data_IF_755305235696
#
_entry.id   IF_755305235696
#
_cell.length_a   1.000
_cell.length_b   1.000
_cell.length_c   1.000
_cell.angle_alpha   90.00
_cell.angle_beta   90.00
_cell.angle_gamma   90.00
#
_symmetry.space_group_name_H-M   'P 1'
#
loop_
_entity.id
_entity.type
_entity.pdbx_description
1 polymer ?
#
# COMPACT_ATOMS: atom_id res chain seq x y z
N UNK A 1 -78.47 -21.35 -44.76
CA UNK A 1 -78.07 -20.62 -45.56
C UNK A 1 -76.59 -20.12 -45.52
N UNK A 2 -75.86 -19.90 -46.22
CA UNK A 2 -74.26 -19.89 -46.20
C UNK A 2 -74.13 -17.81 -46.26
N UNK A 3 -73.68 -17.77 -44.84
CA UNK A 3 -72.85 -16.37 -45.14
C UNK A 3 -71.11 -16.62 -44.45
N UNK A 4 -70.68 -16.07 -45.79
CA UNK A 4 -69.08 -16.00 -46.04
C UNK A 4 -68.41 -15.11 -45.11
N UNK A 5 -67.43 -15.38 -44.55
CA UNK A 5 -65.89 -14.92 -43.94
C UNK A 5 -65.08 -14.00 -44.51
N UNK A 6 -64.71 -12.73 -44.41
CA UNK A 6 -64.37 -11.52 -44.64
C UNK A 6 -63.09 -11.71 -44.21
N UNK A 7 -62.11 -12.25 -44.23
CA UNK A 7 -60.55 -11.93 -43.39
C UNK A 7 -60.13 -10.37 -43.89
N UNK A 8 -60.13 -9.86 -42.89
CA UNK A 8 -58.86 -8.48 -43.68
C UNK A 8 -57.99 -8.49 -43.26
N UNK A 9 -57.03 -9.15 -44.68
CA UNK A 9 -55.63 -8.84 -44.31
C UNK A 9 -55.03 -7.46 -43.64
N UNK A 10 -54.92 -7.51 -42.71
CA UNK A 10 -53.65 -6.13 -41.87
C UNK A 10 -52.57 -6.34 -42.67
N UNK A 11 -52.19 -5.77 -43.76
CA UNK A 11 -50.46 -6.03 -43.88
C UNK A 11 -49.57 -5.41 -42.69
N UNK A 12 -48.62 -6.12 -42.87
CA UNK A 12 -48.07 -5.45 -41.48
C UNK A 12 -46.64 -4.08 -42.13
N UNK A 13 -47.61 -3.34 -41.48
CA UNK A 13 -46.31 -1.80 -41.64
C UNK A 13 -45.07 -2.57 -42.02
N UNK A 14 -44.06 -2.07 -42.80
CA UNK A 14 -42.48 -2.61 -42.67
C UNK A 14 -42.49 -1.32 -41.70
N UNK A 15 -42.17 -1.13 -40.80
CA UNK A 15 -41.36 -0.49 -39.93
C UNK A 15 -39.74 -0.34 -40.63
N UNK A 16 -39.55 0.19 -41.56
CA UNK A 16 -37.95 0.26 -42.10
C UNK A 16 -37.34 0.70 -40.77
N UNK A 17 -37.36 -0.03 -40.02
CA UNK A 17 -36.02 -0.02 -38.24
C UNK A 17 -34.44 0.61 -39.41
N UNK A 18 -34.74 2.01 -39.40
CA UNK A 18 -33.46 2.46 -39.34
C UNK A 18 -32.63 2.16 -38.45
N UNK A 19 -31.85 1.26 -38.00
CA UNK A 19 -30.96 0.57 -36.78
C UNK A 19 -30.21 1.97 -36.50
N UNK A 20 -30.65 2.35 -35.43
CA UNK A 20 -29.91 3.78 -34.37
C UNK A 20 -28.85 2.79 -34.58
N UNK A 21 -27.92 2.55 -35.09
CA UNK A 21 -26.47 2.38 -34.70
C UNK A 21 -25.64 3.58 -34.36
N UNK A 22 -26.40 4.84 -33.51
CA UNK A 22 -25.00 5.60 -33.36
C UNK A 22 -26.05 6.21 -32.14
N UNK A 23 -25.13 6.02 -30.58
CA UNK A 23 -24.69 6.62 -30.00
C UNK A 23 -26.13 6.32 -28.47
N UNK A 24 -25.63 4.99 -28.34
CA UNK A 24 -25.98 4.24 -26.88
C UNK A 24 -24.97 3.69 -26.60
N UNK A 25 -23.74 4.14 -25.73
CA UNK A 25 -23.00 3.59 -25.08
C UNK A 25 -24.70 3.72 -24.12
N UNK A 26 -24.91 2.38 -23.92
CA UNK A 26 -26.01 2.35 -22.84
C UNK A 26 -25.66 2.85 -21.65
N UNK A 27 -26.81 3.44 -20.85
CA UNK A 27 -26.31 4.23 -19.57
C UNK A 27 -25.99 2.92 -18.31
N UNK A 28 -26.10 1.70 -18.49
CA UNK A 28 -25.61 0.79 -17.50
C UNK A 28 -23.72 0.42 -18.23
N UNK A 29 -23.24 0.45 -19.42
CA UNK A 29 -22.33 0.69 -19.67
C UNK A 29 -21.34 1.36 -19.31
N UNK A 30 -21.72 2.64 -19.05
CA UNK A 30 -21.12 3.96 -18.88
C UNK A 30 -21.44 3.80 -17.35
N UNK A 31 -21.78 3.72 -16.47
CA UNK A 31 -21.98 3.44 -15.17
C UNK A 31 -20.96 2.10 -14.73
N UNK A 32 -21.07 1.25 -15.57
CA UNK A 32 -19.65 -0.02 -15.21
C UNK A 32 -18.48 0.59 -15.84
N UNK A 33 -18.17 1.50 -16.58
CA UNK A 33 -16.68 1.64 -16.94
C UNK A 33 -16.37 2.16 -15.30
N UNK A 34 -17.50 3.88 -15.45
CA UNK A 34 -16.59 4.94 -14.07
C UNK A 34 -16.99 3.82 -12.86
N UNK A 35 -18.16 2.90 -12.72
CA UNK A 35 -17.28 2.40 -11.50
C UNK A 35 -15.36 1.76 -11.40
N UNK A 36 -15.43 0.84 -12.58
CA UNK A 36 -14.42 0.09 -13.14
C UNK A 36 -12.99 1.23 -12.35
N UNK A 37 -13.13 2.20 -13.13
CA UNK A 37 -12.50 3.42 -12.72
C UNK A 37 -12.19 4.47 -11.57
N UNK A 38 -13.06 4.26 -10.87
CA UNK A 38 -13.56 5.11 -9.33
C UNK A 38 -12.79 3.80 -8.34
N UNK A 39 -12.84 2.03 -8.50
CA UNK A 39 -11.96 1.43 -7.70
C UNK A 39 -11.00 1.14 -8.30
N UNK A 40 -10.44 1.17 -9.48
CA UNK A 40 -9.26 1.78 -9.80
C UNK A 40 -8.27 3.09 -8.92
N UNK A 41 -8.78 4.11 -9.19
CA UNK A 41 -8.45 4.83 -8.46
C UNK A 41 -8.05 4.87 -7.08
N UNK A 42 -9.65 4.83 -6.46
CA UNK A 42 -9.70 4.08 -5.09
C UNK A 42 -8.98 3.23 -4.26
N UNK A 43 -7.88 2.16 -4.95
CA UNK A 43 -7.08 1.46 -4.82
C UNK A 43 -5.77 1.70 -4.92
N UNK A 44 -5.67 2.98 -6.27
CA UNK A 44 -3.85 3.60 -6.46
C UNK A 44 -3.69 4.53 -4.94
N UNK A 45 -4.86 5.09 -4.32
CA UNK A 45 -5.01 6.31 -3.74
C UNK A 45 -4.50 5.10 -2.15
N UNK A 46 -5.38 3.55 -2.06
CA UNK A 46 -5.31 3.15 -0.75
C UNK A 46 -3.86 2.44 -0.54
N UNK A 47 -3.33 2.44 -1.70
CA UNK A 47 -2.23 1.88 -1.64
C UNK A 47 -1.05 3.17 -1.77
N UNK A 48 -0.93 4.01 -2.53
CA UNK A 48 0.56 5.14 -2.90
C UNK A 48 0.02 6.62 -2.19
N UNK A 49 -1.41 6.64 -1.72
CA UNK A 49 -1.03 7.93 -1.17
C UNK A 49 -0.90 7.92 -0.19
N UNK A 50 0.07 9.25 0.30
CA UNK A 50 0.88 9.12 1.45
C UNK A 50 0.29 10.58 2.38
N UNK A 51 -1.08 11.03 1.64
CA UNK A 51 -1.70 12.22 2.50
C UNK A 51 -0.93 13.19 2.72
N UNK A 52 0.32 13.32 2.63
CA UNK A 52 1.11 14.26 3.07
C UNK A 52 1.55 14.02 4.14
N UNK A 53 1.70 12.78 5.29
CA UNK A 53 2.41 12.20 5.87
C UNK A 53 3.93 12.40 6.25
N UNK A 54 4.65 12.15 4.75
CA UNK A 54 6.19 12.58 4.96
C UNK A 54 6.40 13.48 5.54
N UNK A 55 5.37 14.71 6.33
CA UNK A 55 5.93 15.48 6.77
C UNK A 55 5.79 15.44 8.24
N UNK A 56 5.61 14.05 8.66
CA UNK A 56 5.84 13.90 9.70
C UNK A 56 6.44 12.40 9.62
N UNK A 57 6.24 11.54 9.05
CA UNK A 57 7.16 10.53 9.09
C UNK A 57 8.89 10.39 8.82
N UNK A 58 8.45 11.45 7.65
CA UNK A 58 9.85 11.90 6.90
C UNK A 58 10.73 13.07 7.63
N UNK A 59 10.35 14.04 7.47
CA UNK A 59 10.34 15.01 8.22
C UNK A 59 10.92 15.19 9.33
N UNK A 60 9.65 15.30 10.59
CA UNK A 60 9.21 15.21 11.86
C UNK A 60 10.45 14.02 12.17
N UNK A 61 9.91 12.76 11.96
CA UNK A 61 10.57 11.26 12.38
C UNK A 61 11.92 10.79 11.89
N UNK A 62 11.91 11.26 10.69
CA UNK A 62 13.18 10.91 10.07
C UNK A 62 13.55 9.60 9.64
N UNK A 63 12.34 8.84 9.62
CA UNK A 63 12.37 6.76 9.66
C UNK A 63 12.85 6.60 8.56
N UNK A 64 13.00 7.58 7.48
CA UNK A 64 13.91 7.15 5.70
C UNK A 64 15.71 7.29 6.64
N UNK A 65 16.15 7.78 7.51
CA UNK A 65 17.57 7.84 8.42
C UNK A 65 17.84 6.94 8.89
N UNK A 66 16.55 5.48 9.64
CA UNK A 66 17.02 5.23 10.68
C UNK A 66 16.27 3.39 9.57
N UNK A 67 15.97 3.89 8.12
CA UNK A 67 15.56 3.00 7.44
C UNK A 67 17.19 2.50 6.65
N UNK A 68 17.31 3.12 6.16
CA UNK A 68 18.95 3.15 5.13
C UNK A 68 20.15 2.97 6.02
N UNK A 69 20.09 3.57 7.26
CA UNK A 69 21.42 3.60 8.09
C UNK A 69 22.69 4.38 7.61
N UNK A 70 23.70 4.60 7.82
CA UNK A 70 24.86 5.01 8.40
C UNK A 70 25.68 4.93 6.63
N UNK A 71 25.37 3.92 6.63
CA UNK A 71 26.04 3.55 4.43
C UNK A 71 25.32 3.94 3.42
N UNK A 72 24.09 4.75 3.82
CA UNK A 72 23.06 5.45 2.36
C UNK A 72 23.19 6.64 3.66
N UNK A 73 23.41 7.48 4.38
CA UNK A 73 23.53 8.73 5.01
C UNK A 73 22.31 8.67 5.42
N UNK A 74 22.00 8.00 6.33
CA UNK A 74 20.97 8.06 7.26
C UNK A 74 22.01 7.55 8.87
N UNK A 75 21.26 6.88 9.87
CA UNK A 75 21.45 6.74 11.01
C UNK A 75 21.61 5.39 11.45
N UNK A 76 22.61 4.82 12.55
CA UNK A 76 22.14 3.36 12.41
C UNK A 76 22.76 2.73 11.69
N UNK A 77 22.34 1.12 12.24
CA UNK A 77 22.63 0.04 11.13
C UNK A 77 21.87 -0.21 9.72
N UNK A 78 21.23 0.50 9.50
CA UNK A 78 20.00 0.68 8.71
C UNK A 78 18.79 -0.74 8.87
N UNK A 79 17.90 -0.62 8.28
CA UNK A 79 16.56 -1.67 8.38
C UNK A 79 17.28 -2.96 7.61
N UNK A 80 17.12 -3.93 7.74
CA UNK A 80 17.46 -4.98 7.33
C UNK A 80 15.76 -6.38 6.53
N UNK A 81 15.79 -6.44 5.92
CA UNK A 81 14.57 -7.29 5.00
C UNK A 81 13.90 -8.23 6.41
N UNK A 82 15.14 -8.91 6.96
CA UNK A 82 14.48 -9.48 7.74
C UNK A 82 13.88 -9.19 9.33
N UNK A 83 14.82 -8.04 9.60
CA UNK A 83 14.07 -7.08 10.74
C UNK A 83 12.54 -6.36 10.08
N UNK A 84 12.34 -5.86 9.12
CA UNK A 84 11.41 -5.33 8.50
C UNK A 84 10.18 -6.72 8.75
N UNK A 85 10.09 -7.57 8.09
CA UNK A 85 9.55 -8.57 8.34
C UNK A 85 9.31 -9.37 9.75
N UNK A 86 10.35 -8.95 10.70
CA UNK A 86 10.05 -9.35 12.03
C UNK A 86 9.26 -8.59 12.47
N UNK A 87 9.50 -7.08 12.47
CA UNK A 87 8.50 -6.46 12.53
C UNK A 87 6.73 -6.40 11.85
N UNK A 88 6.77 -6.70 11.18
CA UNK A 88 5.55 -7.13 10.64
C UNK A 88 5.03 -6.78 9.04
N UNK A 89 6.25 -5.68 8.40
CA UNK A 89 6.44 -5.30 7.19
C UNK A 89 5.83 -6.07 6.49
N UNK A 90 4.84 -5.96 5.24
CA UNK A 90 5.03 -7.40 3.87
C UNK A 90 5.50 -6.98 3.02
N UNK A 91 5.94 -7.59 2.12
CA UNK A 91 6.60 -7.27 0.61
C UNK A 91 5.36 -8.24 -0.51
N UNK A 92 4.98 -7.45 -1.37
CA UNK A 92 4.33 -7.94 -2.57
C UNK A 92 5.04 -8.13 -3.11
N UNK A 93 4.98 -9.53 -3.69
CA UNK A 93 5.67 -10.56 -4.76
C UNK A 93 5.40 -10.17 -5.99
N UNK A 94 4.11 -9.42 -6.53
CA UNK A 94 4.01 -9.32 -7.42
C UNK A 94 4.11 -7.83 -7.99
N UNK A 95 4.73 -7.04 -7.28
CA UNK A 95 6.11 -5.82 -7.70
C UNK A 95 7.52 -6.47 -7.96
N UNK A 96 8.17 -7.17 -7.55
CA UNK A 96 9.09 -8.02 -7.56
C UNK A 96 9.46 -8.49 -9.12
N UNK A 97 10.21 -8.23 -9.93
CA UNK A 97 11.02 -9.11 -10.77
C UNK A 97 10.73 -11.06 -10.68
N UNK A 98 10.43 -11.55 -11.50
CA UNK A 98 10.06 -12.79 -11.13
C UNK A 98 11.38 -13.85 -11.00
N UNK A 99 12.68 -13.22 -11.48
CA UNK A 99 14.14 -14.38 -10.45
C UNK A 99 14.47 -13.19 -9.78
N UNK A 100 14.07 -11.69 -8.46
CA UNK A 100 14.12 -12.25 -7.71
C UNK A 100 12.99 -12.56 -6.69
N UNK A 101 11.56 -13.16 -6.86
CA UNK A 101 10.70 -14.25 -6.05
C UNK A 101 11.31 -15.51 -6.28
N UNK A 102 12.22 -15.92 -6.97
CA UNK A 102 12.92 -17.09 -6.89
C UNK A 102 13.90 -17.20 -6.68
N UNK A 103 14.25 -15.90 -6.70
CA UNK A 103 15.83 -16.11 -5.24
C UNK A 103 15.60 -15.76 -3.80
N UNK A 104 14.24 -15.33 -3.60
CA UNK A 104 13.65 -15.17 -2.40
C UNK A 104 13.38 -16.81 -1.86
N UNK A 105 12.66 -17.26 -2.75
CA UNK A 105 12.26 -18.73 -2.41
C UNK A 105 13.30 -20.01 -2.08
N UNK A 106 14.54 -19.22 -2.94
CA UNK A 106 15.68 -20.67 -2.66
C UNK A 106 16.79 -19.75 -1.40
N UNK A 107 16.41 -18.70 -0.92
CA UNK A 107 17.28 -18.42 0.07
C UNK A 107 18.89 -17.62 -0.57
N UNK A 108 18.55 -17.24 -1.62
CA UNK A 108 19.87 -16.65 -2.43
C UNK A 108 19.99 -15.18 -2.45
N UNK A 109 18.51 -14.68 -1.66
CA UNK A 109 19.19 -13.08 -1.25
C UNK A 109 19.08 -12.93 -0.23
N UNK A 110 20.08 -11.72 0.65
CA UNK A 110 21.04 -11.68 2.05
C UNK A 110 19.69 -10.91 2.73
N UNK A 111 18.55 -11.41 3.91
CA UNK A 111 17.72 -10.36 3.91
C UNK A 111 18.54 -9.86 5.25
N UNK A 112 19.48 -9.74 5.72
CA UNK A 112 20.22 -9.14 6.51
C UNK A 112 21.36 -7.92 5.87
N UNK A 113 21.07 -7.71 4.86
CA UNK A 113 21.60 -6.32 3.90
C UNK A 113 20.47 -5.60 4.07
N UNK A 114 20.67 -4.17 4.63
CA UNK A 114 19.50 -3.00 4.42
C UNK A 114 19.38 -3.01 3.03
N UNK A 115 20.47 -2.94 2.24
CA UNK A 115 20.44 -2.04 0.89
C UNK A 115 19.73 -3.27 0.28
N UNK A 116 18.80 -4.51 0.51
CA UNK A 116 17.94 -5.22 0.03
C UNK A 116 16.32 -4.27 0.42
N UNK A 117 16.64 -3.93 1.73
CA UNK A 117 15.23 -2.90 1.98
C UNK A 117 15.14 -1.69 1.30
N UNK A 118 16.10 -1.05 0.85
CA UNK A 118 16.02 -0.23 -0.13
C UNK A 118 15.86 -0.22 -1.41
N UNK A 119 16.23 -1.44 -2.02
CA UNK A 119 15.94 -1.94 -3.34
C UNK A 119 14.41 -2.26 -3.16
N UNK A 120 13.67 -3.06 -2.31
CA UNK A 120 12.38 -3.26 -2.14
C UNK A 120 11.34 -2.35 -1.92
N UNK A 121 11.85 -1.02 -1.39
CA UNK A 121 11.36 0.31 -1.13
C UNK A 121 11.41 0.51 -2.81
N UNK A 122 12.31 0.86 -3.45
CA UNK A 122 12.73 1.78 -4.78
C UNK A 122 11.17 1.00 -5.98
N UNK A 123 11.57 -0.70 -5.48
CA UNK A 123 10.36 -1.65 -6.19
C UNK A 123 8.65 -1.37 -5.83
N UNK A 124 8.66 -0.57 -5.02
CA UNK A 124 7.21 -0.21 -4.03
C UNK A 124 6.97 -1.85 -3.70
N UNK A 125 7.62 -2.68 -3.37
CA UNK A 125 7.67 -3.70 -2.88
C UNK A 125 6.66 -4.00 -1.34
N UNK A 126 7.51 -3.22 -0.53
CA UNK A 126 7.21 -2.81 0.71
C UNK A 126 5.90 -2.31 0.72
N UNK A 127 4.46 -3.06 1.13
CA UNK A 127 3.09 -2.73 1.43
C UNK A 127 3.27 -1.66 2.11
N UNK A 128 2.53 -0.09 1.53
CA UNK A 128 2.24 0.49 2.44
C UNK A 128 3.02 1.92 2.91
N UNK A 129 4.71 1.35 2.82
CA UNK A 129 5.88 2.26 2.52
C UNK A 129 6.07 3.15 1.25
N UNK A 130 6.22 4.42 1.42
CA UNK A 130 6.36 5.01 -0.08
C UNK A 130 7.65 5.45 0.09
N UNK A 131 8.88 4.92 -0.45
CA UNK A 131 9.94 5.84 -0.67
C UNK A 131 9.55 7.42 -1.39
N UNK A 132 10.87 8.67 -0.87
CA UNK A 132 10.30 9.77 -1.99
C UNK A 132 11.67 10.28 -1.94
N UNK A 133 11.52 10.50 -3.27
CA UNK A 133 12.86 10.97 -3.92
C UNK A 133 14.73 10.21 -3.38
N UNK A 134 15.25 10.48 -4.06
CA UNK A 134 16.35 9.52 -3.59
C UNK A 134 17.53 10.46 -3.71
N UNK A 135 18.94 9.96 -2.55
CA UNK A 135 19.86 11.04 -2.13
C UNK A 135 20.74 10.47 -3.68
N UNK A 136 22.10 11.17 -4.14
CA UNK A 136 23.02 10.67 -5.05
C UNK A 136 23.84 9.72 -4.70
N UNK A 137 23.71 9.74 -3.63
CA UNK A 137 24.71 7.91 -2.80
C UNK A 137 23.23 6.82 -3.19
N UNK A 138 22.56 6.91 -3.25
CA UNK A 138 21.42 5.85 -3.10
C UNK A 138 21.01 5.73 -2.10
N UNK A 139 20.80 6.73 -1.32
CA UNK A 139 19.48 6.70 0.02
C UNK A 139 18.37 7.57 -0.05
N UNK A 140 17.38 7.33 0.52
CA UNK A 140 16.02 7.94 0.40
C UNK A 140 16.00 9.85 0.88
N UNK A 141 15.22 10.50 0.32
CA UNK A 141 15.36 11.67 0.53
C UNK A 141 13.93 11.81 1.99
N UNK A 142 13.34 11.16 1.95
CA UNK A 142 12.18 11.03 2.90
C UNK A 142 10.94 9.66 2.49
N UNK A 143 10.07 9.48 3.53
CA UNK A 143 9.60 8.19 3.44
C UNK A 143 7.80 8.92 4.12
N UNK A 144 7.09 8.58 3.37
CA UNK A 144 5.85 8.15 3.63
C UNK A 144 5.15 7.04 4.16
N UNK A 145 3.87 7.16 4.54
CA UNK A 145 3.40 5.57 4.58
C UNK A 145 2.02 5.72 4.21
N UNK A 146 0.92 4.57 4.10
CA UNK A 146 -0.33 4.49 2.95
C UNK A 146 -1.11 3.92 3.96
N UNK A 147 -2.74 3.76 3.83
CA UNK A 147 -3.53 3.15 4.02
C UNK A 147 -2.93 1.38 4.14
N UNK A 148 -2.54 0.83 3.29
CA UNK A 148 -2.06 0.05 3.13
C UNK A 148 -1.24 -0.50 4.04
N UNK A 149 -0.23 0.10 4.54
CA UNK A 149 0.71 -0.14 5.57
C UNK A 149 -0.28 -1.24 7.14
N UNK A 150 -1.29 -0.89 7.24
CA UNK A 150 -2.51 -1.23 8.28
C UNK A 150 -3.44 -2.30 7.54
N UNK A 151 -3.58 -2.09 6.82
CA UNK A 151 -4.85 -2.17 5.89
C UNK A 151 -4.86 -3.20 4.28
N UNK A 152 -3.40 -4.33 4.51
CA UNK A 152 -3.45 -5.03 3.86
C UNK A 152 -2.44 -6.20 4.46
N UNK A 153 -2.34 -7.44 4.08
CA UNK A 153 -1.52 -8.03 4.02
C UNK A 153 -1.05 -9.16 3.05
N UNK A 154 -0.22 -10.14 3.23
CA UNK A 154 -0.27 -11.22 1.86
C UNK A 154 -0.33 -12.51 2.05
N UNK A 155 -0.55 -13.22 0.54
CA UNK A 155 -0.63 -14.56 1.77
C UNK A 155 -0.06 -15.95 1.84
N UNK A 156 1.21 -14.90 1.31
CA UNK A 156 2.69 -16.05 2.43
C UNK A 156 3.20 -16.74 1.37
N UNK A 157 2.65 -17.01 -0.61
CA UNK A 157 2.86 -17.77 -1.37
C UNK A 157 4.66 -17.73 -1.60
N UNK A 158 5.28 -17.07 -1.01
CA UNK A 158 6.72 -16.94 -0.92
C UNK A 158 6.79 -17.17 -0.12
N UNK A 159 7.23 -16.62 0.85
CA UNK A 159 7.98 -16.74 2.15
C UNK A 159 6.92 -16.19 3.04
N UNK A 160 7.36 -16.50 4.90
CA UNK A 160 6.22 -15.67 5.79
C UNK A 160 6.88 -13.95 5.49
N UNK A 161 5.40 -13.24 5.34
CA UNK A 161 5.54 -12.10 5.30
C UNK A 161 5.98 -11.58 3.79
N UNK A 162 6.21 -12.28 2.96
CA UNK A 162 6.43 -12.14 1.60
C UNK A 162 5.35 -13.42 0.43
N UNK A 163 3.83 -12.16 -0.22
CA UNK A 163 3.36 -12.94 -1.00
C UNK A 163 2.51 -12.13 -2.14
N UNK A 164 1.23 -12.73 -2.75
CA UNK A 164 0.07 -11.71 -3.38
C UNK A 164 -0.74 -10.92 -2.38
N UNK A 165 -0.47 -9.65 -2.27
CA UNK A 165 -1.35 -8.43 -1.47
C UNK A 165 -2.36 -8.52 -1.61
N UNK A 166 -2.99 -8.68 -0.16
CA UNK A 166 -4.46 -8.75 -0.05
C UNK A 166 -5.17 -7.77 0.75
N UNK A 167 -5.74 -6.70 -0.10
CA UNK A 167 -6.00 -5.28 0.38
C UNK A 167 -7.54 -5.79 1.26
N UNK A 168 -7.68 -4.83 2.33
CA UNK A 168 -8.36 -4.83 2.85
C UNK A 168 -8.58 -5.38 3.95
N UNK A 169 -7.85 -6.39 4.41
CA UNK A 169 -6.95 -7.50 5.41
C UNK A 169 -6.43 -6.78 6.34
N UNK A 170 -6.92 -6.72 7.33
CA UNK A 170 -6.16 -6.31 8.85
C UNK A 170 -4.31 -6.87 8.62
N UNK A 171 -3.31 -6.10 8.50
CA UNK A 171 -2.12 -6.43 9.11
C UNK A 171 -2.29 -6.24 11.00
N UNK A 172 -2.29 -7.96 11.09
CA UNK A 172 -2.13 -7.81 12.87
C UNK A 172 -1.23 -8.72 13.20
N UNK A 173 -0.10 -8.31 12.00
CA UNK A 173 1.41 -8.49 12.80
C UNK A 173 2.35 -7.28 12.77
N UNK A 174 1.47 -6.13 12.50
CA UNK A 174 2.27 -4.62 12.28
C UNK A 174 2.15 -4.48 13.90
N UNK A 175 3.91 -4.42 13.94
CA UNK A 175 4.54 -3.62 15.37
C UNK A 175 4.84 -2.25 15.00
N UNK A 176 3.62 -1.45 15.12
CA UNK A 176 4.10 -0.01 14.94
C UNK A 176 4.62 0.54 15.94
N UNK A 177 4.59 0.43 17.12
CA UNK A 177 5.45 0.67 18.25
C UNK A 177 6.62 0.68 17.77
N UNK A 178 6.81 -0.75 17.59
CA UNK A 178 8.74 -0.83 17.58
C UNK A 178 9.33 -0.04 15.59
N UNK A 179 8.00 0.22 15.00
CA UNK A 179 8.87 1.37 13.71
C UNK A 179 8.84 2.45 14.10
N UNK A 180 7.70 2.77 15.05
CA UNK A 180 8.26 4.53 15.52
C UNK A 180 9.20 4.66 16.58
N UNK A 181 9.75 3.54 17.32
CA UNK A 181 10.69 3.58 18.40
C UNK A 181 12.35 3.65 17.61
N UNK A 182 12.37 3.20 16.40
CA UNK A 182 13.35 3.30 15.30
C UNK A 182 13.99 4.56 14.81
N UNK A 183 12.39 5.74 15.39
CA UNK A 183 12.81 7.30 14.54
C UNK A 183 13.61 7.76 15.50
N UNK A 184 14.82 8.16 14.22
CA UNK A 184 15.65 8.56 14.75
C UNK A 184 15.18 10.07 15.59
N UNK A 185 14.35 11.15 16.03
CA UNK A 185 13.83 12.23 16.10
C UNK A 185 12.25 11.59 16.44
N UNK A 186 12.04 11.57 17.89
CA UNK A 186 10.49 11.62 18.61
C UNK A 186 10.37 13.12 18.96
N UNK A 187 11.00 13.92 19.25
CA UNK A 187 10.84 15.55 19.71
C UNK A 187 9.86 16.03 19.67
N UNK A 188 8.81 15.87 18.37
CA UNK A 188 7.63 16.50 17.99
C UNK A 188 6.34 16.01 19.28
N UNK A 189 6.14 14.71 19.44
CA UNK A 189 5.73 13.68 19.92
C UNK A 189 6.22 14.01 21.61
N UNK A 190 7.37 13.99 22.17
CA UNK A 190 7.80 14.12 23.20
C UNK A 190 7.24 15.63 24.07
N UNK A 191 7.55 16.27 22.90
CA UNK A 191 7.27 17.77 23.10
C UNK A 191 5.08 17.84 23.56
N UNK A 192 4.87 17.27 22.71
CA UNK A 192 3.40 16.95 22.55
C UNK A 192 2.70 16.85 24.10
N UNK A 193 3.54 15.95 24.24
CA UNK A 193 2.89 15.20 25.59
C UNK A 193 4.38 15.33 26.84
N UNK A 194 4.72 16.00 26.54
CA UNK A 194 5.47 17.08 27.82
C UNK A 194 6.50 15.68 28.67
N UNK A 195 7.27 14.73 27.69
CA UNK A 195 7.92 13.90 28.49
C UNK A 195 9.43 14.30 27.75
N UNK A 196 10.56 12.71 27.89
CA UNK A 196 11.21 12.81 27.01
C UNK A 196 11.16 12.08 26.04
N UNK A 197 12.20 12.04 25.17
CA UNK A 197 12.11 10.94 23.93
C UNK A 197 12.18 9.36 24.51
N UNK A 198 13.13 9.33 25.35
CA UNK A 198 13.47 7.50 26.18
C UNK A 198 11.48 7.18 26.48
N UNK A 199 10.84 7.81 27.06
CA UNK A 199 9.59 7.74 27.48
C UNK A 199 8.49 7.21 26.60
N UNK A 200 8.87 8.24 25.90
CA UNK A 200 8.05 7.81 24.39
C UNK A 200 8.12 6.54 23.23
N UNK A 201 9.68 6.01 23.62
CA UNK A 201 10.39 4.81 22.85
C UNK A 201 9.74 4.01 24.17
N UNK A 202 9.75 3.82 25.32
CA UNK A 202 9.53 2.98 26.38
C UNK A 202 7.28 2.57 25.97
N UNK A 203 6.84 4.00 26.06
CA UNK A 203 5.84 3.47 25.25
C UNK A 203 5.45 3.16 24.12
N UNK A 204 5.91 3.11 23.01
CA UNK A 204 5.39 3.00 21.86
C UNK A 204 6.21 0.90 21.40
N UNK A 205 6.94 0.53 22.37
CA UNK A 205 7.59 -0.62 22.71
C UNK A 205 6.81 -1.39 23.33
N UNK A 206 6.10 -0.78 24.49
CA UNK A 206 5.06 -1.49 25.05
C UNK A 206 4.01 -1.88 24.51
N UNK A 207 3.44 -1.45 22.86
CA UNK A 207 2.73 -1.57 22.29
C UNK A 207 2.44 -3.09 21.98
N UNK A 208 3.20 -3.85 21.14
CA UNK A 208 3.66 -4.99 20.64
C UNK A 208 2.97 -4.74 19.40
N UNK A 209 3.10 -6.44 18.54
CA UNK A 209 2.88 -6.63 17.01
C UNK A 209 0.64 -6.89 17.40
N UNK A 210 0.37 -6.12 16.28
CA UNK A 210 -0.73 -6.05 16.29
C UNK A 210 -1.53 -5.11 16.95
N UNK A 211 -0.58 -3.85 17.52
CA UNK A 211 -1.62 -2.84 18.43
C UNK A 211 -0.78 -1.76 18.24
N UNK A 212 -1.87 -0.68 18.40
CA UNK A 212 -1.32 0.58 18.01
C UNK A 212 -2.15 1.46 18.80
N UNK A 213 -1.72 2.61 19.33
CA UNK A 213 -2.48 3.73 20.14
C UNK A 213 -2.75 4.83 19.32
N UNK A 214 -4.11 5.00 19.21
CA UNK A 214 -5.02 6.13 18.05
C UNK A 214 -3.86 7.76 18.69
N UNK A 215 -4.41 7.76 20.43
CA UNK A 215 -4.53 8.84 20.68
C UNK A 215 -2.83 9.28 21.02
N UNK A 216 -1.88 8.50 21.00
CA UNK A 216 -0.39 8.79 20.75
C UNK A 216 -0.15 10.11 20.12
N UNK A 217 -0.59 9.71 18.39
CA UNK A 217 -0.22 10.66 17.50
C UNK A 217 -1.07 10.95 16.38
N UNK A 218 -2.45 11.40 17.29
CA UNK A 218 -3.37 12.53 16.61
C UNK A 218 -3.45 13.64 17.91
N UNK A 219 -3.34 14.31 17.44
CA UNK A 219 -3.33 15.98 17.73
C UNK A 219 -2.77 16.82 16.45
#
# INVERSE_FOLDING_TARGET
MAAVWTAAFVAPRAETGRDNQRDERSFDQTIGAHARELFGEGRQTFRFDTFADKHFCGDALKLHQAIEGARFGGVGAGLSPAAALGAGLKVDSTALPPSLVDAVLHGAVDLNDPANTLALLRLNAVIGVVPIGSTAIGGLQSVGVTCALCHSTVDDSVAPGIGRRRDGWPNRDLNVGAIIAMAPDLSAVAALLQVDQPTVRAVANSWGPGRFDAELFLD
#
